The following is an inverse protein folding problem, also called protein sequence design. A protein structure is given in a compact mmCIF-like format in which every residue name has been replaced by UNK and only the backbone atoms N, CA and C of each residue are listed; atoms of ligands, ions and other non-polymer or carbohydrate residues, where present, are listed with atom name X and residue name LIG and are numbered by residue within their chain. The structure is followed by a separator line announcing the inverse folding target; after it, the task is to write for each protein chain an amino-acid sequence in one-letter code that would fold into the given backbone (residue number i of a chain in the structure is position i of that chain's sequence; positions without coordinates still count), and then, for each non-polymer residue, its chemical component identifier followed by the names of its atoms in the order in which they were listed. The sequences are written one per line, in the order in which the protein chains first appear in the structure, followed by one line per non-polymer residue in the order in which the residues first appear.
data_IF_647315004650
#
_entry.id   IF_647315004650
#
_cell.length_a   1.000
_cell.length_b   1.000
_cell.length_c   1.000
_cell.angle_alpha   90.00
_cell.angle_beta   90.00
_cell.angle_gamma   90.00
#
_symmetry.space_group_name_H-M   'P 1'
#
loop_
_entity.id
_entity.type
_entity.pdbx_description
1 polymer ?
#
# COMPACT_ATOMS: atom_id res chain seq x y z
N UNK A 1 11.64 -7.05 -20.24
CA UNK A 1 10.65 -6.38 -19.45
C UNK A 1 9.52 -5.97 -20.57
N UNK A 2 8.26 -6.10 -20.09
CA UNK A 2 7.17 -5.25 -20.58
C UNK A 2 7.22 -3.57 -20.40
N UNK A 3 6.97 -3.33 -21.71
CA UNK A 3 6.52 -1.82 -22.01
C UNK A 3 5.86 -1.18 -21.06
N UNK A 4 6.08 0.00 -20.34
CA UNK A 4 5.00 0.47 -19.34
C UNK A 4 3.78 0.25 -19.97
N UNK A 5 3.60 0.88 -21.18
CA UNK A 5 2.20 1.19 -21.82
C UNK A 5 1.50 -0.21 -21.98
N UNK A 6 2.26 -1.60 -22.22
CA UNK A 6 1.64 -2.58 -21.91
C UNK A 6 0.89 -2.68 -20.19
N UNK A 7 1.81 -2.81 -19.61
CA UNK A 7 1.17 -2.79 -18.05
C UNK A 7 -0.08 -1.73 -17.63
N UNK A 8 0.12 -0.64 -18.42
CA UNK A 8 -1.00 0.33 -17.98
C UNK A 8 -2.36 -0.46 -18.49
N UNK A 9 -2.29 -0.99 -19.90
CA UNK A 9 -3.41 -1.76 -20.34
C UNK A 9 -3.85 -3.28 -19.64
N UNK A 10 -2.88 -3.66 -18.83
CA UNK A 10 -2.93 -4.97 -18.33
C UNK A 10 -3.59 -4.58 -16.90
N UNK A 11 -3.25 -2.97 -16.20
CA UNK A 11 -4.01 -2.65 -14.68
C UNK A 11 -5.26 -1.96 -15.49
N UNK A 12 -5.89 -1.72 -15.94
CA UNK A 12 -6.92 -0.74 -16.66
C UNK A 12 -8.08 -1.31 -15.74
N UNK A 13 -8.55 -2.63 -15.03
CA UNK A 13 -9.15 -2.91 -14.10
C UNK A 13 -9.43 -2.15 -12.35
N UNK A 14 -8.03 -1.27 -12.37
CA UNK A 14 -7.99 -0.69 -11.83
C UNK A 14 -8.83 1.13 -11.26
N UNK A 15 -9.43 1.22 -12.68
CA UNK A 15 -9.92 2.21 -13.19
C UNK A 15 -11.27 2.24 -12.11
N UNK A 16 -12.01 1.34 -13.20
CA UNK A 16 -13.06 1.39 -12.56
C UNK A 16 -13.06 0.67 -10.58
N UNK A 17 -12.31 -0.22 -10.59
CA UNK A 17 -12.39 -0.29 -9.22
C UNK A 17 -12.70 0.35 -8.11
N UNK A 18 -11.17 1.69 -8.44
CA UNK A 18 -11.27 2.88 -7.78
C UNK A 18 -12.56 3.81 -7.37
N UNK A 19 -13.81 3.76 -8.02
CA UNK A 19 -15.30 4.41 -8.02
C UNK A 19 -15.87 3.61 -6.56
N UNK A 20 -15.70 2.43 -6.35
CA UNK A 20 -16.09 1.60 -5.04
C UNK A 20 -15.50 1.43 -3.80
N UNK A 21 -14.16 1.44 -3.72
CA UNK A 21 -13.63 0.53 -3.01
C UNK A 21 -12.41 2.23 -2.94
N UNK A 22 -11.70 1.98 -1.73
CA UNK A 22 -10.57 2.51 -0.87
C UNK A 22 -9.61 1.47 -0.38
N UNK A 23 -8.38 1.42 -0.74
CA UNK A 23 -6.92 0.52 -0.57
C UNK A 23 -5.77 1.39 0.04
N UNK A 24 -4.79 0.77 0.55
CA UNK A 24 -3.54 0.76 0.18
C UNK A 24 -3.13 -0.73 0.48
N UNK A 25 -2.15 -0.67 -0.67
CA UNK A 25 -1.63 -2.33 -1.22
C UNK A 25 -0.43 -1.81 -0.93
N UNK A 26 0.64 -2.86 0.23
CA UNK A 26 1.72 -2.62 0.64
C UNK A 26 2.84 -4.10 -0.09
N UNK A 27 3.75 -4.28 -1.04
CA UNK A 27 4.47 -4.84 -0.98
C UNK A 27 5.55 -5.29 0.15
N UNK A 28 6.17 -6.26 0.62
CA UNK A 28 7.32 -6.46 1.13
C UNK A 28 8.15 -7.71 0.64
N UNK A 29 9.23 -7.55 0.52
CA UNK A 29 10.73 -8.23 0.25
C UNK A 29 11.53 -8.58 1.67
N UNK A 30 11.83 -9.67 1.78
CA UNK A 30 12.76 -9.55 3.33
C UNK A 30 12.37 -10.23 4.37
N UNK A 31 10.97 -9.86 4.19
CA UNK A 31 10.49 -10.26 6.04
C UNK A 31 9.11 -11.72 5.73
N UNK A 32 9.19 -12.28 6.63
CA UNK A 32 7.97 -12.91 6.53
C UNK A 32 6.43 -12.29 6.77
N UNK A 33 5.08 -13.03 6.38
CA UNK A 33 3.70 -12.13 6.92
C UNK A 33 3.89 -11.87 9.09
N UNK A 34 3.84 -12.74 9.12
CA UNK A 34 4.18 -11.83 11.09
C UNK A 34 4.87 -11.03 11.18
N UNK A 35 6.02 -11.04 10.38
CA UNK A 35 6.79 -9.52 10.81
C UNK A 35 5.96 -8.70 10.54
N UNK A 36 5.61 -8.29 9.37
CA UNK A 36 4.60 -7.50 8.49
C UNK A 36 3.56 -7.39 9.43
N UNK A 37 2.94 -8.27 9.74
CA UNK A 37 1.45 -7.93 10.80
C UNK A 37 1.82 -7.16 12.00
N UNK A 38 3.19 -7.36 12.23
CA UNK A 38 3.64 -6.70 13.45
C UNK A 38 4.12 -5.16 13.48
N UNK A 39 4.58 -5.28 12.09
CA UNK A 39 5.23 -3.64 11.37
C UNK A 39 4.19 -2.64 12.01
N UNK A 40 3.01 -3.03 11.63
CA UNK A 40 1.50 -2.34 11.06
C UNK A 40 0.83 -2.39 12.73
N UNK A 41 1.51 -3.10 13.53
CA UNK A 41 0.73 -2.98 14.87
C UNK A 41 -0.15 -4.00 15.11
N UNK A 42 -0.15 -5.08 14.37
CA UNK A 42 -1.02 -6.22 14.55
C UNK A 42 -0.36 -7.17 15.47
N UNK A 43 -0.99 -8.51 15.97
CA UNK A 43 -0.51 -9.56 16.39
C UNK A 43 -0.62 -10.83 15.48
N UNK A 44 -0.10 -11.36 15.09
CA UNK A 44 0.07 -12.32 14.13
C UNK A 44 -0.26 -14.06 14.30
N UNK A 45 -1.09 -13.83 15.83
CA UNK A 45 -1.05 -14.69 16.46
C UNK A 45 -2.69 -14.37 17.02
N UNK A 46 -3.92 -13.48 16.65
CA UNK A 46 -4.88 -13.03 17.05
C UNK A 46 -5.59 -12.86 15.77
N UNK A 47 -5.61 -13.45 14.53
CA UNK A 47 -6.41 -13.39 13.25
C UNK A 47 -7.93 -13.30 13.70
N UNK A 48 -8.12 -12.44 12.63
CA UNK A 48 -9.76 -12.25 13.13
C UNK A 48 -10.69 -13.26 11.42
N UNK A 49 -9.76 -13.98 11.33
CA UNK A 49 -10.31 -15.04 10.33
C UNK A 49 -9.60 -14.63 8.86
N UNK A 50 -10.15 -15.18 7.45
CA UNK A 50 -9.99 -15.14 6.13
C UNK A 50 -11.55 -13.87 6.19
N UNK A 51 -11.32 -12.80 5.30
CA UNK A 51 -12.38 -12.51 5.02
C UNK A 51 -11.97 -11.48 3.63
N UNK A 52 -13.57 -11.49 2.70
CA UNK A 52 -12.91 -10.72 1.23
C UNK A 52 -12.69 -9.28 1.61
N UNK A 53 -12.49 -8.45 0.94
CA UNK A 53 -12.29 -6.96 1.30
C UNK A 53 -13.40 -5.94 1.76
N UNK A 54 -14.50 -6.99 1.03
CA UNK A 54 -15.68 -6.18 1.46
C UNK A 54 -16.20 -6.52 3.19
N UNK A 55 -15.79 -8.36 3.09
CA UNK A 55 -16.41 -8.49 4.43
C UNK A 55 -15.36 -7.71 5.41
N UNK A 56 -14.47 -7.34 5.37
CA UNK A 56 -13.46 -6.46 6.18
C UNK A 56 -13.79 -5.27 6.27
N UNK A 57 -14.74 -4.49 5.40
CA UNK A 57 -15.42 -3.13 4.93
C UNK A 57 -16.39 -3.15 6.23
N UNK A 58 -17.20 -3.99 6.10
CA UNK A 58 -18.53 -4.22 6.54
C UNK A 58 -18.04 -5.04 8.01
N UNK A 59 -17.38 -5.49 8.27
CA UNK A 59 -17.07 -5.46 9.92
C UNK A 59 -17.06 -4.40 10.51
N UNK A 60 -15.51 -3.93 10.26
CA UNK A 60 -15.31 -2.45 10.39
C UNK A 60 -16.21 -1.75 11.12
N UNK A 61 -17.28 -1.39 9.80
CA UNK A 61 -18.40 -0.21 9.91
C UNK A 61 -19.36 -0.95 11.30
N UNK A 62 -19.38 -2.06 11.11
CA UNK A 62 -20.62 -2.50 12.56
C UNK A 62 -19.78 -2.70 13.77
N UNK A 63 -18.50 -2.36 13.50
CA UNK A 63 -17.90 -3.12 15.02
C UNK A 63 -17.44 -1.68 15.43
N UNK A 64 -16.52 -0.71 14.76
CA UNK A 64 -16.08 0.21 15.47
C UNK A 64 -16.72 1.16 15.63
N UNK A 65 -17.00 2.12 16.80
CA UNK A 65 -17.25 2.81 17.45
C UNK A 65 -17.20 3.88 16.49
N UNK A 66 -16.64 4.61 16.18
CA UNK A 66 -15.37 5.62 15.23
C UNK A 66 -14.72 5.14 14.10
N UNK A 67 -14.34 5.97 13.52
CA UNK A 67 -13.41 5.68 12.33
C UNK A 67 -12.08 5.90 13.39
N UNK A 68 -11.01 4.98 12.52
CA UNK A 68 -9.70 5.23 12.94
C UNK A 68 -9.70 4.42 14.53
N UNK A 69 -10.77 3.85 15.07
CA UNK A 69 -10.66 3.09 15.90
C UNK A 69 -9.67 1.62 15.98
N UNK A 70 -9.86 0.91 14.45
CA UNK A 70 -8.90 0.19 14.06
C UNK A 70 -8.93 -0.12 12.42
N UNK A 71 -8.00 -0.70 12.10
CA UNK A 71 -8.39 -1.18 10.61
C UNK A 71 -8.18 -2.37 10.69
N UNK A 72 -8.63 -2.86 9.79
CA UNK A 72 -8.28 -4.58 9.08
C UNK A 72 -7.42 -4.55 8.24
N UNK A 73 -6.30 -5.29 7.70
CA UNK A 73 -5.89 -5.67 6.94
C UNK A 73 -5.77 -7.25 6.40
N UNK A 74 -5.57 -7.33 5.17
CA UNK A 74 -5.40 -8.76 4.37
C UNK A 74 -4.05 -8.40 3.99
N UNK A 75 -3.53 -10.21 4.61
CA UNK A 75 -2.15 -10.37 4.29
C UNK A 75 -1.92 -11.62 3.92
N UNK A 76 -0.66 -11.97 2.38
CA UNK A 76 -0.94 -13.56 1.88
C UNK A 76 0.45 -12.75 1.52
N UNK A 77 1.32 -14.35 1.48
CA UNK A 77 2.64 -14.68 0.68
C UNK A 77 2.06 -14.81 -0.58
N UNK A 78 3.08 -14.74 -1.79
CA UNK A 78 2.94 -14.82 -2.68
C UNK A 78 4.81 -14.68 -3.61
N UNK A 79 5.40 -16.13 -3.87
CA UNK A 79 6.75 -16.39 -4.13
C UNK A 79 7.82 -15.45 -3.26
N UNK A 80 8.64 -14.35 -3.17
CA UNK A 80 9.71 -13.69 -2.01
C UNK A 80 9.00 -12.87 -1.52
N UNK A 81 7.62 -12.27 -1.80
CA UNK A 81 6.74 -10.92 -1.46
C UNK A 81 5.64 -11.34 -0.48
N UNK A 82 5.74 -10.59 0.63
CA UNK A 82 4.31 -10.50 0.93
C UNK A 82 3.25 -9.09 0.83
N UNK A 83 2.46 -9.60 0.63
CA UNK A 83 1.09 -8.70 0.32
C UNK A 83 0.68 -8.45 1.16
N UNK A 84 0.30 -6.97 1.63
CA UNK A 84 -0.70 -6.11 2.38
C UNK A 84 -1.40 -5.75 1.85
N UNK A 85 -3.06 -6.05 2.03
CA UNK A 85 -3.73 -4.62 1.27
C UNK A 85 -4.76 -4.34 2.56
N UNK A 86 -4.92 -3.28 2.78
CA UNK A 86 -6.06 -2.87 3.53
C UNK A 86 -7.22 -1.72 3.21
N UNK A 87 -8.26 -2.41 3.75
CA UNK A 87 -9.62 -1.76 2.99
C UNK A 87 -9.60 -0.40 3.94
N UNK A 88 -9.58 0.46 3.05
CA UNK A 88 -10.16 2.23 4.07
C UNK A 88 -8.85 2.49 4.62
N UNK A 89 -7.91 1.49 5.43
CA UNK A 89 -6.60 2.12 6.01
C UNK A 89 -5.62 2.66 4.67
N UNK A 90 -4.62 3.40 5.90
CA UNK A 90 -3.82 4.29 5.21
C UNK A 90 -1.92 3.53 6.05
N UNK A 91 -1.98 3.11 6.64
CA UNK A 91 -0.84 2.73 7.43
C UNK A 91 0.12 2.75 6.37
N UNK A 92 0.42 1.80 5.20
CA UNK A 92 1.12 1.87 4.36
C UNK A 92 1.54 3.13 3.49
N UNK A 93 0.79 3.95 3.75
CA UNK A 93 1.43 5.14 3.20
C UNK A 93 2.84 5.99 4.37
N UNK A 94 2.48 5.43 5.20
CA UNK A 94 3.47 6.39 6.47
C UNK A 94 5.15 5.55 6.54
N UNK A 95 6.34 6.79 5.95
CA UNK A 95 7.42 6.25 6.12
C UNK A 95 8.27 5.30 7.52
N UNK A 96 7.40 5.91 8.07
CA UNK A 96 8.06 5.39 9.51
C UNK A 96 7.42 3.17 9.31
N UNK A 97 6.18 3.16 8.87
CA UNK A 97 6.39 1.73 8.10
C UNK A 97 6.43 1.33 7.52
N UNK A 98 7.02 1.68 6.40
CA UNK A 98 7.97 1.61 5.14
C UNK A 98 9.74 1.56 5.78
N UNK A 99 9.69 1.76 6.60
CA UNK A 99 11.29 1.99 6.79
C UNK A 99 11.34 0.60 7.43
N UNK A 100 10.44 0.42 8.75
CA UNK A 100 10.53 -0.87 9.52
C UNK A 100 10.28 -2.01 8.87
N UNK A 101 9.59 -2.31 7.66
CA UNK A 101 8.96 -3.51 6.88
C UNK A 101 10.42 -3.64 6.03
N UNK A 102 11.12 -2.29 5.97
CA UNK A 102 12.26 -2.89 4.66
C UNK A 102 13.42 -2.61 5.37
N UNK A 103 13.58 -3.02 6.61
CA UNK A 103 14.73 -4.00 7.32
C UNK A 103 15.60 -5.02 6.45
N UNK A 104 17.17 -4.52 7.09
CA UNK A 104 17.75 -5.85 7.02
C UNK A 104 18.33 -6.50 5.13
N UNK A 105 18.30 -4.90 4.65
CA UNK A 105 18.59 -5.01 3.09
C UNK A 105 16.50 -5.77 2.44
N UNK A 106 15.87 -5.60 2.98
CA UNK A 106 14.44 -5.40 2.53
C UNK A 106 13.45 -4.93 1.34
N UNK A 107 12.96 -4.92 1.30
CA UNK A 107 12.50 -3.83 0.18
C UNK A 107 10.79 -3.77 0.74
N UNK A 108 10.44 -2.69 0.39
CA UNK A 108 8.88 -1.90 0.74
C UNK A 108 8.29 -1.12 -0.23
N UNK A 109 7.35 -1.26 -0.95
CA UNK A 109 6.95 -0.41 -2.06
C UNK A 109 4.96 -0.26 -1.45
N UNK A 110 4.51 0.60 -1.63
CA UNK A 110 3.42 0.70 -1.36
C UNK A 110 2.58 1.45 -2.18
N UNK A 111 1.19 1.60 -2.92
CA UNK A 111 0.41 2.69 -3.03
C UNK A 111 -0.57 2.87 -2.14
N UNK A 112 -1.09 3.78 -1.73
CA UNK A 112 -2.68 4.47 -1.07
C UNK A 112 -2.87 4.88 -2.06
N UNK A 113 -4.24 4.62 -1.74
CA UNK A 113 -5.49 6.19 -2.45
C UNK A 113 -6.75 6.28 -1.32
N UNK A 114 -7.53 7.11 -1.50
CA UNK A 114 -8.50 7.67 -1.07
C UNK A 114 -10.08 7.99 -2.06
N UNK A 115 -10.61 8.62 -1.24
CA UNK A 115 -11.95 8.78 -1.53
C UNK A 115 -12.29 10.02 -2.33
N UNK A 116 -11.31 11.23 -1.93
CA UNK A 116 -10.91 12.56 -2.49
C UNK A 116 -10.28 12.74 -3.53
N UNK A 117 -9.28 11.82 -3.67
CA UNK A 117 -8.43 11.56 -5.15
C UNK A 117 -7.10 11.37 -4.75
N UNK A 118 -6.89 11.90 -2.88
CA UNK A 118 -5.34 11.80 -2.39
C UNK A 118 -4.83 10.81 -2.88
N UNK A 119 -3.41 10.12 -3.21
CA UNK A 119 -2.62 9.05 -3.31
C UNK A 119 -1.57 9.27 -3.27
N UNK A 120 -0.75 8.37 -2.84
CA UNK A 120 1.10 8.18 -2.70
C UNK A 120 1.56 7.44 -3.13
N UNK A 121 2.50 7.36 -3.71
CA UNK A 121 3.42 6.03 -3.75
C UNK A 121 4.81 6.44 -2.68
N UNK A 122 4.98 5.48 -1.50
CA UNK A 122 6.08 5.14 -1.00
C UNK A 122 6.74 3.97 -1.41
N UNK A 123 8.24 4.28 -1.26
CA UNK A 123 9.37 3.52 -1.52
C UNK A 123 10.39 3.12 -0.29
N UNK A 124 10.84 2.16 0.78
CA UNK A 124 11.90 1.87 1.12
C UNK A 124 12.35 0.82 0.81
N UNK A 125 13.88 0.67 0.55
CA UNK A 125 15.07 0.00 0.93
C UNK A 125 15.94 -0.22 1.97
N UNK A 126 16.39 -1.17 2.61
CA UNK A 126 17.41 -1.30 3.94
C UNK A 126 17.08 0.05 4.83
N UNK A 127 15.63 0.27 4.77
CA UNK A 127 15.04 1.14 6.16
C UNK A 127 15.05 2.74 5.69
N UNK A 128 15.80 3.03 4.20
CA UNK A 128 15.63 4.29 3.89
C UNK A 128 14.30 4.45 2.63
N UNK A 129 13.61 5.31 3.57
CA UNK A 129 12.73 5.67 2.08
C UNK A 129 13.76 6.48 0.85
N UNK A 130 12.91 5.83 -0.14
CA UNK A 130 13.80 5.98 -1.54
C UNK A 130 12.86 6.92 -2.21
N UNK A 131 11.68 6.91 -2.21
CA UNK A 131 10.64 7.18 -2.68
C UNK A 131 9.40 7.73 -2.09
N UNK A 132 8.32 8.93 -2.54
CA UNK A 132 8.02 9.42 -1.63
C UNK A 132 7.19 10.62 -2.33
N UNK A 133 5.49 10.38 -2.83
CA UNK A 133 5.07 11.57 -3.65
C UNK A 133 3.98 11.46 -4.37
N UNK A 134 2.89 12.40 -4.43
CA UNK A 134 1.59 11.66 -5.14
C UNK A 134 1.61 11.96 -6.45
N UNK A 135 1.48 10.90 -7.09
CA UNK A 135 1.62 10.42 -8.49
C UNK A 135 0.96 11.41 -9.55
N UNK A 136 0.00 12.29 -9.37
CA UNK A 136 -1.10 13.36 -9.90
C UNK A 136 -0.50 14.30 -9.98
N UNK A 137 0.84 14.29 -8.85
CA UNK A 137 1.26 15.97 -8.61
C UNK A 137 2.94 16.03 -9.12
N UNK A 138 3.10 14.70 -9.76
CA UNK A 138 4.61 14.78 -10.29
C UNK A 138 5.07 16.08 -11.61
N UNK A 139 3.93 16.44 -12.11
CA UNK A 139 4.50 17.65 -13.27
C UNK A 139 4.87 19.03 -12.39
N UNK A 140 5.78 19.15 -12.86
CA UNK A 140 6.86 20.38 -12.01
C UNK A 140 7.74 19.98 -11.51
N UNK A 141 7.82 18.68 -11.02
CA UNK A 141 9.05 18.35 -10.17
C UNK A 141 8.55 17.81 -8.60
N UNK A 142 9.75 17.45 -8.00
CA UNK A 142 9.14 17.09 -6.12
C UNK A 142 8.95 18.30 -5.60
N UNK A 143 7.60 18.14 -4.95
CA UNK A 143 7.03 19.33 -3.70
C UNK A 143 7.82 19.03 -2.52
N UNK A 144 7.18 20.08 -1.44
CA UNK A 144 8.11 19.98 -0.60
C UNK A 144 8.13 18.73 0.45
N UNK A 145 9.34 17.58 0.74
CA UNK A 145 9.41 16.89 1.78
C UNK A 145 8.52 15.38 0.74
N UNK A 146 8.57 15.84 -0.78
CA UNK A 146 8.80 14.55 -1.70
C UNK A 146 9.93 14.28 -1.97
N UNK A 147 10.15 12.68 -2.08
CA UNK A 147 11.45 11.73 -3.07
C UNK A 147 10.56 11.81 -4.04
N UNK A 148 11.03 12.35 -5.69
CA UNK A 148 10.85 11.41 -6.60
C UNK A 148 12.01 10.28 -7.13
N UNK A 149 11.65 9.11 -7.30
CA UNK A 149 13.19 8.34 -7.41
C UNK A 149 13.11 8.36 -8.95
N UNK A 150 14.19 8.16 -9.69
CA UNK A 150 14.67 8.49 -11.29
C UNK A 150 13.65 7.35 -12.34
N UNK A 151 12.98 6.27 -11.53
CA UNK A 151 12.12 5.15 -11.90
C UNK A 151 10.75 6.00 -12.63
N UNK A 152 10.96 7.03 -11.89
CA UNK A 152 9.46 7.72 -12.25
C UNK A 152 9.33 8.80 -13.26
N UNK A 153 10.98 9.61 -13.57
CA UNK A 153 11.22 10.20 -14.88
C UNK A 153 10.61 9.87 -16.13
N UNK A 154 9.81 10.58 -16.73
CA UNK A 154 9.07 10.67 -17.96
C UNK A 154 7.70 9.88 -17.80
N UNK A 155 7.70 8.99 -17.04
CA UNK A 155 6.09 8.52 -16.59
C UNK A 155 4.92 9.60 -16.67
N UNK A 156 3.70 9.53 -17.50
CA UNK A 156 2.75 10.38 -17.89
C UNK A 156 1.68 9.71 -16.93
N UNK A 157 1.46 10.50 -15.70
CA UNK A 157 0.20 10.22 -15.18
C UNK A 157 -1.22 10.83 -15.14
N UNK A 158 -1.85 10.33 -16.72
CA UNK A 158 -3.07 10.97 -17.03
C UNK A 158 -4.44 10.61 -15.92
N UNK A 159 -4.78 11.54 -15.48
CA UNK A 159 -6.13 11.05 -14.53
C UNK A 159 -7.16 10.12 -14.50
N UNK A 160 -7.32 9.74 -16.12
CA UNK A 160 -7.67 8.75 -16.65
C UNK A 160 -7.47 7.57 -16.62
N UNK A 161 -6.08 7.09 -16.52
CA UNK A 161 -5.23 5.93 -16.11
C UNK A 161 -3.84 6.05 -14.91
N UNK A 162 -3.81 6.89 -14.23
CA UNK A 162 -2.82 7.07 -12.73
C UNK A 162 -2.99 5.91 -11.74
N UNK A 163 -4.42 5.31 -12.10
CA UNK A 163 -4.29 3.80 -11.03
C UNK A 163 -3.96 2.75 -11.36
N UNK A 164 -4.30 2.45 -12.98
CA UNK A 164 -3.09 1.66 -13.82
C UNK A 164 -2.00 1.42 -13.61
N UNK A 165 -1.50 3.22 -13.70
CA UNK A 165 -0.39 3.71 -13.87
C UNK A 165 0.65 2.95 -12.59
N UNK A 166 -0.38 3.29 -11.30
CA UNK A 166 0.39 2.75 -10.10
C UNK A 166 1.14 1.57 -10.02
N UNK A 167 -0.07 0.73 -10.51
CA UNK A 167 -0.05 -1.00 -10.34
C UNK A 167 0.96 -1.25 -11.19
N UNK A 168 1.35 -0.87 -13.17
CA UNK A 168 2.29 -0.62 -13.74
C UNK A 168 3.54 -0.61 -13.51
N UNK A 169 4.01 0.36 -12.79
CA UNK A 169 5.29 1.05 -11.93
C UNK A 169 5.53 -0.40 -10.53
N UNK A 170 4.29 -0.61 -9.75
CA UNK A 170 4.49 -1.35 -8.79
C UNK A 170 5.26 -2.89 -9.37
N UNK A 171 4.47 -3.18 -10.31
CA UNK A 171 5.15 -4.22 -11.19
C UNK A 171 6.31 -4.17 -11.65
N UNK A 172 6.88 -3.10 -12.37
CA UNK A 172 8.12 -2.73 -13.05
C UNK A 172 9.45 -2.65 -11.78
N UNK A 173 8.74 -2.32 -10.16
CA UNK A 173 9.62 -2.28 -9.46
C UNK A 173 10.19 -3.67 -8.28
N UNK A 174 8.88 -4.65 -8.37
CA UNK A 174 8.79 -5.48 -7.97
C UNK A 174 8.88 -6.67 -8.32
N UNK A 175 8.82 -6.82 -9.85
CA UNK A 175 8.21 -8.13 -10.59
C UNK A 175 7.02 -9.23 -10.54
N UNK A 176 6.27 -8.55 -9.31
CA UNK A 176 4.44 -8.85 -8.80
C UNK A 176 3.16 -8.08 -9.96
N UNK A 177 3.48 -9.54 -10.45
CA UNK A 177 2.21 -9.15 -11.33
C UNK A 177 0.54 -8.88 -10.42
N UNK A 178 0.18 -8.14 -9.61
CA UNK A 178 -1.09 -7.36 -9.40
C UNK A 178 -2.41 -8.19 -9.87
N UNK A 179 -3.34 -8.79 -9.22
CA UNK A 179 -4.49 -9.28 -9.73
C UNK A 179 -6.02 -8.82 -9.19
N UNK A 180 -6.77 -8.52 -10.13
CA UNK A 180 -8.05 -7.79 -9.53
C UNK A 180 -8.78 -8.68 -8.22
N UNK A 181 -8.88 -10.30 -8.52
CA UNK A 181 -9.15 -11.27 -7.74
C UNK A 181 -8.39 -11.30 -6.51
N UNK A 182 -7.56 -10.22 -5.70
CA UNK A 182 -7.29 -10.61 -4.70
C UNK A 182 -8.00 -9.46 -3.75
N UNK A 183 -8.87 -8.46 -4.27
CA UNK A 183 -9.72 -7.70 -4.08
C UNK A 183 -11.26 -8.48 -3.30
N UNK A 184 -11.03 -9.85 -3.61
CA UNK A 184 -12.18 -10.44 -3.89
C UNK A 184 -12.00 -12.18 -3.13
N UNK A 185 -10.78 -12.33 -3.03
CA UNK A 185 -10.17 -13.30 -2.56
C UNK A 185 -10.82 -13.34 -0.76
N UNK A 186 -11.28 -14.37 -0.16
CA UNK A 186 -10.93 -14.87 1.54
C UNK A 186 -9.56 -14.65 1.76
N UNK A 187 -9.00 -13.51 2.54
CA UNK A 187 -7.47 -13.49 3.04
C UNK A 187 -7.49 -13.83 4.03
N UNK A 188 -6.51 -14.39 4.99
CA UNK A 188 -5.87 -13.87 6.63
C UNK A 188 -6.36 -12.49 6.49
N UNK A 189 -6.75 -11.80 7.56
CA UNK A 189 -7.19 -10.84 7.83
C UNK A 189 -6.24 -10.47 9.30
N UNK A 190 -6.27 -9.12 9.82
CA UNK A 190 -5.54 -8.88 11.14
C UNK A 190 -6.69 -7.23 11.34
N UNK A 191 -6.40 -7.42 12.80
CA UNK A 191 -6.59 -6.07 13.33
C UNK A 191 -5.55 -5.17 13.82
N UNK A 192 -5.45 -4.15 13.10
CA UNK A 192 -4.73 -2.63 13.61
C UNK A 192 -4.72 -1.78 13.83
N UNK A 193 -4.22 -0.62 14.84
CA UNK A 193 -4.48 0.12 15.03
C UNK A 193 -4.50 1.25 14.10
N UNK A 194 -5.18 2.36 14.13
CA UNK A 194 -4.55 3.64 13.80
C UNK A 194 -3.61 3.92 13.72
N UNK A 195 -2.24 3.89 12.66
CA UNK A 195 -1.46 4.46 12.20
C UNK A 195 -0.44 5.84 13.55
N UNK A 196 -1.27 6.77 13.51
CA UNK A 196 -0.96 7.67 14.96
C UNK A 196 -1.06 7.28 15.90
N UNK A 197 -1.84 6.28 16.00
CA UNK A 197 -1.95 5.99 17.70
C UNK A 197 -0.49 4.87 17.70
N UNK A 198 -0.65 4.29 16.90
CA UNK A 198 0.98 3.30 16.67
C UNK A 198 1.94 3.89 17.05
N UNK A 199 1.91 5.09 16.15
CA UNK A 199 2.98 6.03 15.88
C UNK A 199 3.26 7.43 16.93
N UNK A 200 2.04 7.24 17.98
CA UNK A 200 2.70 8.71 18.51
C UNK A 200 3.95 9.13 19.48
N UNK A 201 4.62 8.05 19.80
CA UNK A 201 5.95 8.19 20.25
C UNK A 201 7.43 8.14 18.98
N UNK A 202 7.21 8.47 17.92
CA UNK A 202 8.00 7.91 17.51
C UNK A 202 8.07 8.98 16.52
N UNK A 203 9.16 10.38 16.84
CA UNK A 203 9.36 11.45 15.64
C UNK A 203 9.71 11.41 14.90
N UNK A 204 9.38 12.15 13.59
CA UNK A 204 9.47 11.77 12.33
C UNK A 204 9.11 10.49 11.84
N UNK A 205 7.89 10.68 11.79
CA UNK A 205 7.03 9.34 11.59
C UNK A 205 6.76 9.27 10.18
N UNK A 206 6.19 10.59 9.79
CA UNK A 206 5.62 10.80 8.49
C UNK A 206 6.32 11.55 7.57
N UNK A 207 7.87 11.63 7.98
CA UNK A 207 8.56 12.35 6.91
C UNK A 207 9.18 11.62 6.50
N UNK A 208 9.62 11.22 5.44
CA UNK A 208 10.54 10.37 4.13
C UNK A 208 11.78 10.56 4.65
#
# INVERSE_FOLDING_TARGET
MPQLSELVEKYAWAEPLARELVWCVSVVEGCDAGHVVRTFGGNPNASVGELTFREAEERVRSTAGEFGEFFLFQIFATGRHVVAIENNGYSGSIPEIARRASVKNGRYLSYFRNVNGDSTIIQAIGGKVTAYFEPLLTEGGPQVGEIHPDWIFGVDFQPGSARATCFALMEQETGLAFKPEWFEAKLPTYRIPDPYVLLKDVGDADTP
#
